data_IF_319678485479
#
_entry.id   IF_319678485479
#
_cell.length_a   1.000
_cell.length_b   1.000
_cell.length_c   1.000
_cell.angle_alpha   90.00
_cell.angle_beta   90.00
_cell.angle_gamma   90.00
#
_symmetry.space_group_name_H-M   'P 1'
#
loop_
_entity.id
_entity.type
_entity.pdbx_description
1 polymer ?
#
# COMPACT_ATOMS: atom_id res chain seq x y z
N UNK A 1 13.11 14.07 31.35
CA UNK A 1 13.19 13.30 29.27
C UNK A 1 12.78 12.35 29.08
N UNK A 2 11.07 11.30 29.60
CA UNK A 2 11.49 10.63 28.71
C UNK A 2 10.61 11.38 27.38
N UNK A 3 11.96 11.26 26.20
CA UNK A 3 11.99 10.17 25.84
C UNK A 3 11.52 9.93 24.22
N UNK A 4 11.48 11.16 23.17
CA UNK A 4 10.62 11.64 22.15
C UNK A 4 10.62 10.08 21.31
N UNK A 5 12.00 9.43 21.27
CA UNK A 5 11.83 8.14 20.41
C UNK A 5 11.00 7.08 21.12
N UNK A 6 11.00 6.70 22.04
CA UNK A 6 9.50 6.16 22.50
C UNK A 6 8.05 6.43 22.37
N UNK A 7 7.67 8.06 22.41
CA UNK A 7 6.51 8.60 21.65
C UNK A 7 6.39 8.30 20.27
N UNK A 8 7.36 8.58 19.58
CA UNK A 8 7.54 8.17 18.08
C UNK A 8 7.32 6.87 17.74
N UNK A 9 8.16 6.03 18.35
CA UNK A 9 8.26 4.40 18.02
C UNK A 9 6.63 4.05 18.54
N UNK A 10 6.28 4.41 19.25
CA UNK A 10 4.80 3.93 19.70
C UNK A 10 4.00 4.23 18.58
N UNK A 11 3.65 5.69 18.24
CA UNK A 11 2.80 5.82 16.99
C UNK A 11 3.45 5.53 16.14
N UNK A 12 4.21 4.92 15.42
CA UNK A 12 4.88 4.14 14.28
C UNK A 12 3.84 2.36 14.40
N UNK A 13 3.91 2.11 16.21
CA UNK A 13 3.74 1.14 16.36
C UNK A 13 1.89 0.68 15.94
N UNK A 14 1.85 2.01 17.08
CA UNK A 14 0.05 1.90 16.30
C UNK A 14 -0.59 2.10 15.25
N UNK A 15 -0.02 3.20 14.10
CA UNK A 15 0.16 3.24 12.84
C UNK A 15 0.27 1.63 11.88
N UNK A 16 1.30 1.02 12.27
CA UNK A 16 1.00 -0.12 11.27
C UNK A 16 0.15 -0.96 11.75
N UNK A 17 -0.40 -1.26 13.40
CA UNK A 17 -1.89 -1.53 13.22
C UNK A 17 -2.99 -1.40 12.59
N UNK A 18 -2.88 -0.21 12.14
CA UNK A 18 -4.27 0.63 10.78
C UNK A 18 -3.92 -0.67 9.99
N UNK A 19 -3.00 -1.01 9.18
CA UNK A 19 -2.79 -1.49 8.12
C UNK A 19 -3.89 -2.93 7.67
N UNK A 20 -4.10 -3.26 8.59
CA UNK A 20 -5.23 -4.54 8.22
C UNK A 20 -6.58 -3.57 7.86
N UNK A 21 -6.99 -2.67 8.92
CA UNK A 21 -8.01 -1.93 8.61
C UNK A 21 -8.17 -1.29 7.20
N UNK A 22 -7.04 -0.42 6.73
CA UNK A 22 -6.68 0.04 5.71
C UNK A 22 -6.91 -1.17 4.28
N UNK A 23 -6.16 -1.84 4.29
CA UNK A 23 -6.62 -2.96 3.48
C UNK A 23 -7.73 -3.37 2.83
N UNK A 24 -8.73 -3.58 4.39
CA UNK A 24 -9.70 -4.12 4.01
C UNK A 24 -10.97 -2.74 3.60
N UNK A 25 -10.71 -1.62 3.59
CA UNK A 25 -11.30 -0.50 3.08
C UNK A 25 -10.67 -0.26 1.57
N UNK A 26 -9.67 -0.91 1.05
CA UNK A 26 -9.36 -0.71 -0.40
C UNK A 26 -9.77 -1.76 -0.92
N UNK A 27 -10.02 -3.45 -0.22
CA UNK A 27 -10.71 -4.36 -0.79
C UNK A 27 -12.45 -3.98 -1.21
N UNK A 28 -13.01 -3.25 -0.02
CA UNK A 28 -14.35 -2.84 0.03
C UNK A 28 -14.50 -1.87 -1.34
N UNK A 29 -13.63 -1.32 -1.47
CA UNK A 29 -13.47 0.14 -2.43
C UNK A 29 -13.82 -0.67 -3.92
N UNK A 30 -12.67 -1.44 -3.95
CA UNK A 30 -12.49 -2.37 -5.27
C UNK A 30 -13.72 -2.85 -5.45
N UNK A 31 -13.90 -3.94 -4.88
CA UNK A 31 -15.54 -4.97 -4.56
C UNK A 31 -16.72 -4.07 -4.83
N UNK A 32 -16.81 -2.97 -4.50
CA UNK A 32 -17.85 -2.00 -4.63
C UNK A 32 -17.87 -1.48 -6.24
N UNK A 33 -17.61 -1.82 -6.81
CA UNK A 33 -17.01 -1.56 -8.23
C UNK A 33 -16.45 0.39 -8.64
N UNK A 34 -16.47 1.03 -7.58
CA UNK A 34 -16.30 2.52 -7.13
C UNK A 34 -14.77 2.70 -7.58
N UNK A 35 -14.51 2.04 -9.07
CA UNK A 35 -12.72 2.55 -9.62
C UNK A 35 -12.93 3.53 -9.43
N UNK A 36 -11.31 4.25 -8.77
CA UNK A 36 -10.30 5.41 -8.72
C UNK A 36 -11.12 6.08 -8.15
N UNK A 37 -12.21 6.72 -8.15
CA UNK A 37 -13.29 7.63 -7.90
C UNK A 37 -13.46 7.79 -6.36
N UNK A 38 -14.04 6.54 -6.04
CA UNK A 38 -14.61 6.24 -4.49
C UNK A 38 -13.05 6.14 -3.48
N UNK A 39 -11.55 5.46 -4.20
CA UNK A 39 -10.43 5.59 -3.61
C UNK A 39 -10.08 6.70 -3.03
N UNK A 40 -10.39 7.96 -4.10
CA UNK A 40 -9.85 9.23 -3.93
C UNK A 40 -11.01 9.78 -3.18
N UNK A 41 -12.47 9.09 -2.17
CA UNK A 41 -12.80 9.51 -1.28
C UNK A 41 -12.96 8.71 0.08
N UNK A 42 -12.44 7.54 0.18
CA UNK A 42 -12.02 7.11 1.04
C UNK A 42 -10.48 7.62 1.64
N UNK A 43 -9.89 8.38 1.25
CA UNK A 43 -9.34 9.32 1.36
C UNK A 43 -9.40 9.73 2.68
N UNK A 44 -9.00 9.45 4.24
CA UNK A 44 -8.54 10.22 5.05
C UNK A 44 -8.74 11.56 4.72
N UNK A 45 -9.31 12.59 4.91
CA UNK A 45 -9.87 13.85 4.68
C UNK A 45 -7.93 14.47 4.20
N UNK A 46 -7.30 14.78 3.01
CA UNK A 46 -6.39 15.32 2.31
C UNK A 46 -5.55 16.47 3.50
N UNK A 47 -6.16 16.49 4.52
CA UNK A 47 -6.20 17.19 5.47
C UNK A 47 -6.18 16.79 7.19
N UNK A 48 -6.56 15.43 7.02
CA UNK A 48 -6.34 14.82 8.34
C UNK A 48 -4.82 14.41 7.95
N UNK A 49 -3.90 14.96 8.26
CA UNK A 49 -2.90 14.79 9.28
C UNK A 49 -2.80 13.75 10.63
N UNK A 50 -4.10 13.77 10.91
CA UNK A 50 -4.53 13.23 12.47
C UNK A 50 -6.01 12.38 12.10
N UNK A 51 -6.28 11.35 12.57
CA UNK A 51 -7.32 10.94 12.77
C UNK A 51 -7.86 11.58 13.63
N UNK A 52 -9.25 12.04 13.58
CA UNK A 52 -9.68 12.78 14.62
C UNK A 52 -9.84 12.17 15.98
N UNK A 53 -8.67 13.35 16.82
CA UNK A 53 -8.66 12.64 18.33
C UNK A 53 -7.40 12.32 18.48
N UNK A 54 -6.31 11.83 17.58
CA UNK A 54 -5.35 10.98 18.03
C UNK A 54 -3.67 11.76 17.80
N UNK A 55 -3.82 12.89 17.45
CA UNK A 55 -2.29 13.41 17.29
C UNK A 55 -1.84 13.70 18.90
N UNK A 56 -0.60 13.19 19.21
CA UNK A 56 0.57 13.68 20.20
C UNK A 56 1.64 13.93 19.25
N UNK A 57 1.86 14.29 18.05
CA UNK A 57 2.79 14.79 17.26
C UNK A 57 2.42 15.16 16.10
N UNK A 58 3.40 16.17 15.68
CA UNK A 58 3.45 17.31 14.17
C UNK A 58 4.24 15.92 13.61
N UNK A 59 4.27 15.17 13.59
CA UNK A 59 5.09 14.10 12.81
C UNK A 59 4.09 12.92 11.84
N UNK A 60 3.19 12.88 12.51
CA UNK A 60 2.82 11.22 12.87
C UNK A 60 2.46 11.17 10.96
N UNK A 61 1.82 12.06 10.51
CA UNK A 61 1.50 12.27 9.22
C UNK A 61 2.19 11.57 8.15
N UNK A 62 3.22 12.30 7.95
CA UNK A 62 4.59 12.36 7.29
C UNK A 62 5.05 10.66 7.84
N UNK A 63 5.14 10.35 8.66
CA UNK A 63 5.88 8.72 9.44
C UNK A 63 4.99 7.80 8.74
N UNK A 64 3.43 7.85 8.69
CA UNK A 64 2.73 7.15 8.93
C UNK A 64 2.78 7.00 7.17
N UNK A 65 2.84 8.19 6.19
CA UNK A 65 2.66 8.00 5.01
C UNK A 65 4.46 7.23 4.29
N UNK A 66 5.60 7.31 4.62
CA UNK A 66 7.10 6.73 4.98
C UNK A 66 6.48 5.36 5.44
N UNK A 67 5.48 5.36 6.12
CA UNK A 67 5.69 3.71 6.39
C UNK A 67 4.42 2.50 5.79
N UNK A 68 3.39 3.65 5.35
CA UNK A 68 2.73 2.39 4.12
C UNK A 68 3.62 2.87 2.78
N UNK A 69 4.15 3.43 2.44
CA UNK A 69 5.28 2.68 1.21
C UNK A 69 6.63 1.87 1.72
N UNK A 70 6.78 2.14 2.72
CA UNK A 70 7.97 0.92 2.86
C UNK A 70 7.20 -0.64 3.20
N UNK A 71 6.08 -0.52 3.79
CA UNK A 71 5.38 -1.81 3.49
C UNK A 71 4.85 -2.17 2.64
N UNK A 72 4.01 -1.45 1.91
CA UNK A 72 3.84 -1.59 0.20
C UNK A 72 4.42 -1.94 -0.49
N UNK A 73 5.87 -1.40 -0.27
CA UNK A 73 7.17 -2.15 -1.51
C UNK A 73 7.92 -2.97 -0.99
N UNK A 74 7.77 -3.65 0.62
CA UNK A 74 8.06 -5.29 0.89
C UNK A 74 7.03 -6.21 0.46
N UNK A 75 6.39 -5.66 0.78
CA UNK A 75 4.80 -6.61 0.37
C UNK A 75 4.88 -6.82 -1.43
N UNK A 76 5.01 -5.81 -1.82
CA UNK A 76 5.22 -5.81 -3.59
C UNK A 76 6.10 -7.11 -3.88
N UNK A 77 7.53 -6.71 -3.21
CA UNK A 77 8.51 -7.39 -3.27
C UNK A 77 8.39 -9.05 -3.09
N UNK A 78 7.84 -9.37 -1.85
CA UNK A 78 7.29 -10.59 -1.02
C UNK A 78 6.39 -10.67 -1.99
N UNK A 79 5.67 -10.65 -2.77
CA UNK A 79 4.28 -11.22 -3.82
C UNK A 79 4.94 -11.62 -5.17
N UNK A 80 5.94 -11.09 -5.29
CA UNK A 80 6.91 -11.25 -6.51
C UNK A 80 7.63 -12.56 -6.39
N UNK A 81 7.81 -12.84 -5.22
CA UNK A 81 9.00 -13.91 -4.52
C UNK A 81 7.97 -15.35 -4.28
N UNK A 82 6.53 -14.85 -3.68
CA UNK A 82 6.00 -15.99 -3.82
C UNK A 82 4.77 -16.53 -4.86
N UNK A 83 4.73 -15.80 -5.86
CA UNK A 83 4.20 -15.93 -7.41
C UNK A 83 5.14 -17.00 -7.99
N UNK A 84 6.11 -17.74 -7.19
CA UNK A 84 7.21 -18.22 -8.20
C UNK A 84 7.74 -18.58 -9.02
N UNK A 85 8.37 -18.86 -10.10
CA UNK A 85 8.77 -18.09 -11.47
C UNK A 85 7.96 -18.31 -12.61
N UNK A 86 6.78 -17.78 -12.42
CA UNK A 86 5.78 -17.78 -13.17
C UNK A 86 4.84 -16.52 -14.26
N UNK A 87 4.39 -16.84 -14.99
CA UNK A 87 3.65 -15.49 -15.78
C UNK A 87 2.85 -14.97 -14.60
N UNK A 88 2.62 -14.43 -13.45
CA UNK A 88 2.15 -13.51 -12.56
C UNK A 88 3.56 -12.84 -12.16
N UNK A 89 4.55 -13.57 -11.17
CA UNK A 89 5.26 -13.01 -11.25
C UNK A 89 5.80 -12.25 -11.94
N UNK A 90 6.32 -12.72 -13.10
CA UNK A 90 7.45 -11.72 -14.52
C UNK A 90 6.37 -10.78 -14.62
N UNK A 91 4.77 -10.36 -14.95
CA UNK A 91 4.33 -9.33 -15.11
C UNK A 91 4.51 -8.62 -13.89
N UNK A 92 4.07 -8.79 -12.85
CA UNK A 92 4.25 -8.19 -11.67
C UNK A 92 5.70 -7.43 -11.77
N UNK A 93 6.76 -7.87 -12.01
CA UNK A 93 8.11 -7.31 -11.76
C UNK A 93 8.31 -6.52 -12.54
N UNK A 94 7.44 -6.94 -14.06
CA UNK A 94 7.52 -5.88 -15.24
C UNK A 94 6.59 -4.33 -14.34
N UNK A 95 5.50 -4.75 -14.13
CA UNK A 95 4.71 -3.71 -13.28
C UNK A 95 5.34 -2.99 -12.53
N UNK A 96 6.06 -3.47 -11.31
CA UNK A 96 7.35 -3.15 -10.33
C UNK A 96 8.23 -2.17 -10.88
N UNK A 97 8.81 -2.26 -11.72
CA UNK A 97 9.59 -2.10 -12.58
C UNK A 97 9.38 -0.58 -13.17
N UNK A 98 8.02 -0.51 -13.83
CA UNK A 98 7.50 1.09 -14.64
C UNK A 98 7.01 1.52 -13.75
N UNK A 99 6.28 1.45 -12.47
CA UNK A 99 5.54 1.78 -11.39
C UNK A 99 6.19 2.02 -10.08
N UNK A 100 7.20 1.20 -9.69
CA UNK A 100 7.93 1.27 -8.08
C UNK A 100 8.51 2.43 -8.24
N UNK A 101 8.97 3.00 -9.65
CA UNK A 101 10.42 3.87 -9.48
C UNK A 101 10.14 4.92 -8.27
N UNK A 102 9.24 5.64 -7.46
CA UNK A 102 8.81 6.43 -6.29
C UNK A 102 8.67 5.76 -5.04
N UNK A 103 8.92 3.99 -5.49
CA UNK A 103 9.41 3.52 -3.89
C UNK A 103 10.50 4.00 -3.52
N UNK A 104 11.75 4.60 -4.34
CA UNK A 104 13.34 4.63 -4.26
C UNK A 104 13.25 6.37 -3.77
N UNK A 105 13.80 6.92 -2.88
CA UNK A 105 14.46 8.51 -3.21
C UNK A 105 13.29 9.07 -2.50
N UNK A 106 13.48 10.47 -2.40
CA UNK A 106 12.28 11.49 -2.42
C UNK A 106 10.89 11.12 -3.69
N UNK A 107 9.94 11.30 -2.87
CA UNK A 107 8.55 11.09 -3.18
C UNK A 107 7.93 12.09 -2.98
N UNK A 108 6.55 12.44 -4.12
CA UNK A 108 5.16 13.06 -2.68
C UNK A 108 4.82 11.72 -2.25
N UNK A 109 3.92 12.33 -1.55
CA UNK A 109 3.11 11.39 -0.84
C UNK A 109 1.72 11.00 -1.21
N UNK A 110 1.68 9.43 -0.97
CA UNK A 110 0.61 8.70 -0.94
C UNK A 110 1.18 7.36 -2.36
N UNK A 111 2.46 7.31 -2.45
CA UNK A 111 3.46 6.64 -3.13
C UNK A 111 2.53 4.62 -3.52
N UNK A 112 2.69 4.31 -1.86
CA UNK A 112 2.02 3.01 -1.41
C UNK A 112 0.60 3.09 -2.07
N UNK A 113 0.16 3.51 -1.95
CA UNK A 113 -1.72 4.00 -2.29
C UNK A 113 -1.62 4.11 -3.98
N UNK A 114 -0.90 5.16 -4.44
CA UNK A 114 -1.09 5.37 -5.69
C UNK A 114 -0.35 4.07 -6.59
N UNK A 115 0.14 3.61 -5.95
CA UNK A 115 0.61 1.87 -6.50
C UNK A 115 -0.48 1.16 -6.75
N UNK A 116 -1.11 1.11 -5.67
CA UNK A 116 -1.98 0.55 -5.15
C UNK A 116 -3.17 0.46 -6.36
N UNK A 117 -3.52 1.57 -6.48
CA UNK A 117 -4.49 2.05 -7.18
C UNK A 117 -4.40 1.92 -8.79
N UNK A 118 -2.95 2.02 -9.36
CA UNK A 118 -2.77 2.05 -10.43
C UNK A 118 -2.88 0.20 -10.75
N UNK A 119 -2.27 -0.59 -10.45
CA UNK A 119 -2.34 -2.00 -10.09
C UNK A 119 -3.96 -2.53 -10.27
N UNK A 120 -4.57 -1.98 -9.01
CA UNK A 120 -6.08 -2.14 -9.55
C UNK A 120 -6.73 -1.45 -10.69
N UNK A 121 -6.45 -0.48 -11.32
CA UNK A 121 -6.74 -0.19 -12.70
C UNK A 121 -6.40 -0.98 -13.82
N UNK A 122 -5.61 -1.90 -13.45
CA UNK A 122 -4.95 -3.06 -14.69
C UNK A 122 -6.09 -4.08 -15.20
N UNK A 123 -5.89 -3.73 -16.28
CA UNK A 123 -7.36 -5.38 -16.69
C UNK A 123 -6.14 -6.38 -17.22
N UNK A 124 -7.54 -7.94 -17.12
CA UNK A 124 -6.29 -8.49 -16.88
C UNK A 124 -5.61 -9.10 -18.32
N UNK A 125 -4.30 -9.74 -17.97
CA UNK A 125 -3.33 -9.45 -18.87
C UNK A 125 -3.49 -11.19 -19.38
N UNK A 126 -2.82 -11.25 -20.90
CA UNK A 126 -2.25 -12.41 -21.45
C UNK A 126 -0.85 -12.83 -21.35
N UNK A 127 -0.21 -13.59 -20.85
CA UNK A 127 1.17 -13.30 -20.81
C UNK A 127 1.54 -14.97 -21.13
N UNK A 128 2.60 -15.23 -21.68
CA UNK A 128 3.21 -16.64 -22.53
C UNK A 128 3.06 -17.39 -21.61
N UNK A 129 2.60 -17.80 -20.47
CA UNK A 129 2.46 -18.45 -19.48
C UNK A 129 1.07 -18.67 -18.78
N UNK A 130 0.01 -17.80 -18.87
CA UNK A 130 -1.46 -17.99 -18.69
C UNK A 130 -2.09 -16.24 -18.56
N UNK A 131 -3.12 -16.28 -18.08
CA UNK A 131 -4.04 -15.30 -17.83
C UNK A 131 -3.34 -14.41 -16.58
N UNK A 132 -3.32 -13.34 -16.29
CA UNK A 132 -2.72 -12.49 -15.14
C UNK A 132 -3.81 -12.06 -14.66
N UNK A 133 -4.28 -11.93 -13.67
CA UNK A 133 -5.41 -11.10 -12.88
C UNK A 133 -4.76 -10.16 -12.21
N UNK A 134 -4.46 -8.84 -12.51
CA UNK A 134 -3.63 -7.74 -11.21
C UNK A 134 -4.74 -7.52 -9.69
N UNK A 135 -6.02 -8.08 -9.82
CA UNK A 135 -6.86 -8.00 -8.60
C UNK A 135 -6.65 -8.89 -7.60
N UNK A 136 -6.52 -10.35 -8.10
CA UNK A 136 -5.70 -11.26 -6.93
C UNK A 136 -4.14 -11.24 -6.96
N UNK A 137 -3.48 -10.21 -7.63
CA UNK A 137 -2.23 -10.09 -6.95
C UNK A 137 -2.21 -8.47 -6.58
N UNK A 138 -3.07 -7.85 -6.49
CA UNK A 138 -3.23 -6.65 -5.65
C UNK A 138 -3.88 -7.16 -4.37
N UNK A 139 -5.09 -7.96 -4.19
CA UNK A 139 -5.20 -9.10 -3.28
C UNK A 139 -4.04 -9.70 -2.20
N UNK A 140 -3.03 -10.60 -3.01
CA UNK A 140 -1.80 -11.14 -2.18
C UNK A 140 -1.04 -10.06 -1.71
N UNK A 141 -0.52 -8.76 -2.11
CA UNK A 141 0.25 -7.76 -2.17
C UNK A 141 -0.60 -7.03 -0.75
N UNK A 142 -1.51 -6.88 -0.55
CA UNK A 142 -2.49 -6.51 0.52
C UNK A 142 -2.21 -7.87 2.00
N UNK A 143 -2.51 -8.95 1.46
CA UNK A 143 -2.12 -9.78 2.28
C UNK A 143 -0.95 -9.87 3.03
N UNK A 144 -0.07 -9.45 2.05
CA UNK A 144 1.52 -9.67 2.63
C UNK A 144 1.93 -8.02 3.36
N UNK A 145 0.98 -7.01 3.06
CA UNK A 145 1.59 -5.76 4.33
C UNK A 145 1.33 -5.92 5.20
N UNK A 146 -0.07 -6.71 5.63
CA UNK A 146 -0.10 -7.23 7.07
C UNK A 146 0.26 -8.10 7.58
N UNK A 147 1.48 -9.16 7.07
CA UNK A 147 2.53 -9.82 7.42
C UNK A 147 3.67 -8.94 7.84
N UNK A 148 3.95 -7.92 6.76
CA UNK A 148 5.37 -6.80 7.05
C UNK A 148 5.17 -6.00 8.36
N UNK A 149 3.74 -5.91 8.36
CA UNK A 149 3.56 -4.54 9.06
C UNK A 149 3.35 -4.96 10.59
#
# INVERSE_FOLDING_TARGET
VLDCTLEVAQECADDLGLMSQENDQIRRAYVAGSGSASIRASTYPTLAHEPEGTSKSAFRGGTYDLLKRLVTREAARGAIKALEPGPGAQWLARFYKANGAAFDGESRYHVGDDFLKALLAEMPAVSSGGVVDPKAIADGILDQREAVA
#
